data_IF_978001028823
#
_entry.id   IF_978001028823
#
_cell.length_a   1.000
_cell.length_b   1.000
_cell.length_c   1.000
_cell.angle_alpha   90.00
_cell.angle_beta   90.00
_cell.angle_gamma   90.00
#
_symmetry.space_group_name_H-M   'P 1'
#
loop_
_entity.id
_entity.type
_entity.pdbx_description
1 polymer ?
#
# COMPACT_ATOMS: atom_id res chain seq x y z
N UNK A 1 -2.55 15.39 -0.04
CA UNK A 1 -1.76 15.79 0.64
C UNK A 1 -0.53 16.70 0.12
N UNK A 2 -0.01 17.77 0.34
CA UNK A 2 0.93 18.64 -0.63
C UNK A 2 2.28 17.49 -0.61
N UNK A 3 2.11 16.45 0.21
CA UNK A 3 3.90 15.38 -0.03
C UNK A 3 3.03 14.92 -1.07
N UNK A 4 2.23 14.07 -1.27
CA UNK A 4 1.60 12.85 -2.43
C UNK A 4 1.35 13.92 -3.23
N UNK A 5 0.96 15.26 -3.72
CA UNK A 5 0.98 15.59 -4.58
C UNK A 5 2.42 15.84 -5.77
N UNK A 6 3.68 16.46 -4.52
CA UNK A 6 4.84 16.58 -4.90
C UNK A 6 5.27 15.21 -5.70
N UNK A 7 5.27 14.22 -4.68
CA UNK A 7 5.74 12.61 -5.06
C UNK A 7 5.34 12.12 -6.41
N UNK A 8 3.99 12.56 -6.91
CA UNK A 8 3.38 12.46 -8.26
C UNK A 8 3.33 12.82 -9.29
N UNK A 9 4.19 14.68 -8.93
CA UNK A 9 4.99 15.07 -9.73
C UNK A 9 3.52 16.09 -10.08
N UNK A 10 2.48 15.94 -9.82
CA UNK A 10 1.09 17.37 -9.70
C UNK A 10 0.67 18.25 -9.07
N UNK A 11 0.29 19.31 -10.29
CA UNK A 11 0.11 20.59 -9.10
C UNK A 11 -0.88 20.07 -7.81
N UNK A 12 -0.84 21.26 -6.69
CA UNK A 12 -1.23 21.18 -5.25
C UNK A 12 -3.20 20.69 -5.41
N UNK A 13 -3.47 21.34 -6.66
CA UNK A 13 -5.23 21.15 -7.12
C UNK A 13 -5.46 20.41 -7.76
N UNK A 14 -4.81 19.61 -7.80
CA UNK A 14 -5.16 18.66 -8.85
C UNK A 14 -5.61 17.40 -7.92
N UNK A 15 -6.67 16.62 -8.06
CA UNK A 15 -7.34 15.83 -7.57
C UNK A 15 -7.19 14.27 -7.80
N UNK A 16 -6.10 13.88 -6.28
CA UNK A 16 -5.98 12.39 -6.81
C UNK A 16 -7.03 11.31 -5.93
N UNK A 17 -6.83 10.72 -6.48
CA UNK A 17 -8.16 9.16 -5.98
C UNK A 17 -7.35 8.63 -5.25
N UNK A 18 -8.31 8.25 -4.04
CA UNK A 18 -7.85 7.09 -2.93
C UNK A 18 -8.52 5.92 -2.86
N UNK A 19 -7.71 4.78 -2.66
CA UNK A 19 -8.45 3.64 -2.66
C UNK A 19 -7.95 2.82 -1.50
N UNK A 20 -8.78 2.28 -0.28
CA UNK A 20 -8.22 1.77 0.54
C UNK A 20 -9.02 0.12 0.77
N UNK A 21 -8.68 -0.53 1.33
CA UNK A 21 -8.99 -1.95 1.63
C UNK A 21 -8.49 -2.66 2.51
N UNK A 22 -9.00 -3.69 3.24
CA UNK A 22 -8.09 -4.03 4.31
C UNK A 22 -8.53 -5.64 3.85
N UNK A 23 -7.03 -5.98 4.07
CA UNK A 23 -7.28 -7.42 3.70
C UNK A 23 -7.31 -8.12 5.07
N UNK A 24 -8.07 -9.43 4.87
CA UNK A 24 -8.67 -10.33 6.11
C UNK A 24 -8.57 -11.85 5.45
N UNK A 25 -7.78 -11.96 6.23
CA UNK A 25 -7.25 -13.64 5.87
C UNK A 25 -8.39 -14.60 7.25
N UNK A 26 -8.64 -15.76 7.28
CA UNK A 26 -9.87 -16.84 7.96
C UNK A 26 -10.45 -15.70 9.00
N UNK A 27 -11.06 -14.74 8.68
CA UNK A 27 -12.05 -13.40 8.97
C UNK A 27 -11.12 -12.24 10.25
N UNK A 28 -9.86 -12.36 9.88
CA UNK A 28 -8.99 -11.49 10.77
C UNK A 28 -8.52 -10.91 10.32
N UNK A 29 -8.34 -9.18 9.98
CA UNK A 29 -8.15 -8.21 9.64
C UNK A 29 -6.57 -8.83 9.81
N UNK A 30 -5.43 -8.23 8.45
CA UNK A 30 -4.37 -8.35 8.60
C UNK A 30 -3.32 -7.42 8.30
N UNK A 31 -3.44 -6.48 7.45
CA UNK A 31 -3.35 -5.61 6.62
C UNK A 31 -4.15 -4.55 5.96
N UNK A 32 -3.80 -3.33 6.04
CA UNK A 32 -4.39 -2.54 5.12
C UNK A 32 -3.75 -1.95 4.12
N UNK A 33 -4.38 -2.00 3.13
CA UNK A 33 -3.45 -1.64 1.47
C UNK A 33 -4.18 -0.38 1.66
N UNK A 34 -3.29 0.81 0.63
CA UNK A 34 -3.99 1.99 -0.18
C UNK A 34 -3.50 2.16 -0.78
N UNK A 35 -3.84 3.09 -1.94
CA UNK A 35 -3.57 3.64 -3.27
C UNK A 35 -3.93 4.73 -3.25
N UNK A 36 -2.82 5.79 -4.16
CA UNK A 36 -3.48 6.98 -4.29
C UNK A 36 -3.28 7.31 -5.63
N UNK A 37 -3.60 7.56 -6.48
CA UNK A 37 -3.19 7.44 -8.36
C UNK A 37 -3.81 9.13 -8.84
N UNK A 38 -3.32 9.63 -9.99
CA UNK A 38 -3.36 10.80 -10.79
C UNK A 38 -4.76 10.68 -11.43
N UNK A 39 -5.00 9.31 -11.86
CA UNK A 39 -5.72 9.43 -12.85
C UNK A 39 -7.22 8.74 -12.72
N UNK A 40 -7.86 8.69 -13.36
CA UNK A 40 -9.56 7.77 -13.47
C UNK A 40 -8.71 6.32 -13.49
N UNK A 41 -9.72 5.51 -12.56
CA UNK A 41 -9.09 4.26 -12.28
C UNK A 41 -10.39 3.63 -12.86
N UNK A 42 -10.28 2.75 -13.95
CA UNK A 42 -11.27 1.52 -14.46
C UNK A 42 -11.46 -0.04 -13.81
N UNK A 43 -11.49 0.57 -12.39
CA UNK A 43 -11.82 -0.82 -11.52
C UNK A 43 -12.86 -0.75 -11.23
N UNK A 44 -13.05 -2.21 -11.90
CA UNK A 44 -14.30 -2.82 -11.63
C UNK A 44 -14.51 -3.35 -9.99
N UNK A 45 -15.56 -3.28 -9.10
CA UNK A 45 -15.83 -4.26 -7.71
C UNK A 45 -15.49 -5.37 -7.76
N UNK A 46 -15.42 -6.08 -9.17
CA UNK A 46 -14.78 -7.95 -8.78
C UNK A 46 -13.38 -7.64 -9.04
N UNK A 47 -12.88 -6.57 -9.60
CA UNK A 47 -11.09 -6.77 -9.48
C UNK A 47 -10.47 -6.60 -7.75
N UNK A 48 -11.50 -5.25 -7.31
CA UNK A 48 -11.40 -4.52 -6.21
C UNK A 48 -11.44 -5.80 -4.88
N UNK A 49 -12.53 -6.63 -5.34
CA UNK A 49 -12.79 -7.82 -4.28
C UNK A 49 -11.93 -8.85 -4.55
N UNK A 50 -11.06 -9.10 -5.23
CA UNK A 50 -9.76 -10.08 -5.92
C UNK A 50 -9.00 -10.14 -4.95
N UNK A 51 -7.96 -10.91 -4.81
CA UNK A 51 -6.45 -10.96 -4.06
C UNK A 51 -5.24 -10.15 -4.36
N UNK A 52 -5.33 -9.77 -5.75
CA UNK A 52 -4.45 -8.63 -6.52
C UNK A 52 -4.44 -7.16 -5.57
N UNK A 53 -2.73 -7.18 -5.22
CA UNK A 53 -2.29 -5.78 -4.35
C UNK A 53 -3.04 -4.89 -5.20
N UNK A 54 -3.48 -3.42 -5.00
CA UNK A 54 -3.79 -2.35 -5.39
C UNK A 54 -3.20 -1.78 -6.58
N UNK A 55 -1.44 -1.93 -6.27
CA UNK A 55 -0.59 -1.20 -7.13
C UNK A 55 -0.59 -2.50 -8.60
N UNK A 56 -0.84 -3.50 -8.12
CA UNK A 56 -0.69 -4.36 -9.22
C UNK A 56 -2.33 -4.47 -9.98
N UNK A 57 -3.29 -3.81 -9.16
CA UNK A 57 -4.21 -3.93 -10.52
C UNK A 57 -4.14 -2.67 -10.88
N UNK A 58 -3.50 -1.38 -10.73
CA UNK A 58 -3.49 -0.63 -11.44
C UNK A 58 -2.40 -0.41 -12.89
N UNK A 59 -1.76 -1.26 -12.45
CA UNK A 59 -0.61 -2.37 -13.44
C UNK A 59 -1.13 -2.68 -14.62
N UNK A 60 -2.49 -3.33 -14.41
CA UNK A 60 -3.06 -4.09 -15.43
C UNK A 60 -3.98 -2.88 -16.16
N UNK A 61 -4.10 -1.59 -15.30
CA UNK A 61 -5.41 -0.98 -16.32
C UNK A 61 -4.76 0.40 -17.00
N UNK A 62 -3.18 0.11 -17.06
CA UNK A 62 -2.19 1.14 -17.34
C UNK A 62 -1.75 0.49 -18.92
N UNK A 63 -1.56 1.32 -19.61
CA UNK A 63 -0.62 1.04 -21.21
C UNK A 63 0.91 0.97 -20.58
N UNK A 64 1.44 -0.07 -20.87
CA UNK A 64 2.93 -0.05 -20.94
C UNK A 64 3.66 -0.92 -19.65
N UNK A 65 4.88 -0.67 -19.71
CA UNK A 65 5.72 -1.33 -18.35
C UNK A 65 5.21 -0.55 -17.38
N UNK A 66 4.92 -1.12 -15.90
CA UNK A 66 4.71 -0.56 -14.84
C UNK A 66 6.08 -0.49 -13.84
N UNK A 67 6.79 0.30 -13.40
CA UNK A 67 7.72 0.19 -12.71
C UNK A 67 7.23 0.44 -10.96
N UNK A 68 8.17 -0.32 -9.99
CA UNK A 68 7.85 0.21 -8.37
C UNK A 68 9.31 0.82 -7.89
N UNK A 69 9.01 1.63 -7.55
CA UNK A 69 10.28 2.79 -6.98
C UNK A 69 10.23 3.18 -5.93
N UNK A 70 11.25 3.56 -5.34
CA UNK A 70 11.52 4.33 -3.99
C UNK A 70 10.30 3.56 -3.00
N UNK A 71 10.71 2.12 -3.10
CA UNK A 71 10.33 1.14 -2.06
C UNK A 71 10.72 1.79 -0.41
N UNK A 72 10.26 1.90 -0.04
CA UNK A 72 10.73 1.93 1.57
C UNK A 72 9.84 1.27 2.61
N UNK A 73 10.07 1.73 3.64
CA UNK A 73 9.91 0.34 4.93
C UNK A 73 10.18 1.05 6.08
N UNK A 74 8.94 1.42 6.97
CA UNK A 74 8.93 2.43 7.89
C UNK A 74 8.51 2.08 9.21
N UNK A 75 8.38 2.07 10.80
CA UNK A 75 7.71 1.73 11.63
C UNK A 75 6.95 2.92 12.06
N UNK A 76 5.87 3.25 11.83
CA UNK A 76 4.85 4.23 12.39
C UNK A 76 3.87 4.03 13.88
N UNK A 77 3.52 4.66 14.59
CA UNK A 77 2.63 4.54 15.61
C UNK A 77 1.31 4.63 14.64
N UNK A 78 0.49 3.46 15.48
CA UNK A 78 -0.94 3.67 14.76
C UNK A 78 -1.48 4.50 15.12
N UNK A 79 -2.34 5.41 14.58
CA UNK A 79 -3.40 6.15 14.40
C UNK A 79 -4.69 5.57 14.53
N UNK A 80 -5.65 5.71 15.77
CA UNK A 80 -7.08 5.24 15.91
C UNK A 80 -7.96 4.84 15.02
N UNK A 81 -7.90 4.94 13.92
CA UNK A 81 -8.36 4.16 12.97
C UNK A 81 -8.00 3.25 12.34
N UNK A 82 -6.48 3.49 11.93
CA UNK A 82 -5.71 1.91 11.53
C UNK A 82 -5.92 0.93 12.88
N UNK A 83 -5.88 1.33 13.83
CA UNK A 83 -5.45 0.53 15.75
C UNK A 83 -7.09 -0.15 15.33
N UNK A 84 -8.16 0.59 15.26
CA UNK A 84 -9.46 -0.24 15.45
C UNK A 84 -9.43 -1.35 14.38
N UNK A 85 -8.93 -1.21 12.98
CA UNK A 85 -9.24 -1.88 12.12
C UNK A 85 -8.26 -3.06 12.17
N UNK A 86 -6.70 -2.85 12.38
CA UNK A 86 -6.29 -3.99 12.81
C UNK A 86 -6.24 -4.67 13.99
N UNK A 87 -6.73 -4.32 14.66
CA UNK A 87 -6.94 -4.48 15.75
C UNK A 87 -6.20 -4.74 17.45
N UNK A 88 -5.49 -3.45 16.64
CA UNK A 88 -3.68 -2.82 18.34
C UNK A 88 -4.73 -1.79 18.61
N UNK A 89 -3.45 -1.51 19.96
CA UNK A 89 -3.64 -0.42 20.49
C UNK A 89 -3.52 1.32 19.77
N UNK A 90 -4.17 2.44 19.64
CA UNK A 90 -3.90 3.56 18.65
C UNK A 90 -2.34 3.74 19.70
N UNK A 91 -1.32 4.07 19.03
CA UNK A 91 -0.06 4.38 19.73
C UNK A 91 1.16 2.95 19.30
N UNK A 92 0.43 1.48 19.25
CA UNK A 92 1.40 0.56 18.88
C UNK A 92 1.85 0.64 17.45
N UNK A 93 3.09 0.13 17.73
CA UNK A 93 4.12 -0.03 16.31
C UNK A 93 3.26 -0.71 15.64
N UNK A 94 3.06 -0.03 13.85
CA UNK A 94 2.18 -0.74 12.97
C UNK A 94 4.14 -0.47 11.36
N UNK A 95 4.31 -1.31 11.19
CA UNK A 95 4.75 -1.24 9.63
C UNK A 95 4.17 -0.49 8.36
N UNK A 96 4.68 0.55 7.85
CA UNK A 96 4.42 0.90 6.78
C UNK A 96 5.61 0.91 5.73
N UNK A 97 4.50 -0.21 4.38
CA UNK A 97 5.36 -0.52 3.26
C UNK A 97 5.29 0.69 2.63
N UNK A 98 5.92 1.46 1.20
CA UNK A 98 5.33 1.80 0.56
C UNK A 98 6.41 1.69 -0.79
N UNK A 99 5.69 1.90 -1.71
CA UNK A 99 5.75 2.29 -3.25
C UNK A 99 5.33 3.37 -4.13
N UNK A 100 6.36 3.98 -4.92
CA UNK A 100 6.34 4.67 -6.03
C UNK A 100 5.89 3.69 -7.26
N UNK A 101 4.77 4.21 -7.66
CA UNK A 101 4.06 3.30 -9.23
C UNK A 101 4.65 4.41 -10.44
N UNK A 102 5.70 3.85 -11.24
CA UNK A 102 5.84 4.50 -12.17
C UNK A 102 5.64 3.71 -13.58
N UNK A 103 4.87 4.57 -14.65
CA UNK A 103 4.82 3.91 -16.29
C UNK A 103 5.09 5.22 -16.78
N UNK A 104 6.06 4.55 -17.98
CA UNK A 104 6.82 5.37 -18.69
C UNK A 104 7.79 6.24 -18.44
N UNK A 105 8.33 5.71 -17.02
CA UNK A 105 9.11 7.06 -16.79
C UNK A 105 7.82 8.47 -15.79
N UNK A 106 6.97 8.04 -15.94
CA UNK A 106 6.32 9.24 -15.36
C UNK A 106 5.26 8.83 -13.89
N UNK A 107 5.70 9.01 -12.80
CA UNK A 107 4.83 8.79 -11.54
C UNK A 107 3.21 9.02 -11.65
N UNK A 108 2.37 7.46 -11.55
CA UNK A 108 1.53 7.84 -11.21
C UNK A 108 0.09 6.87 -10.15
N UNK A 109 0.94 6.35 -9.48
CA UNK A 109 0.46 5.93 -8.09
C UNK A 109 1.54 5.86 -6.58
N UNK A 110 0.85 5.78 -5.68
CA UNK A 110 1.67 5.56 -4.53
C UNK A 110 0.49 4.10 -3.61
N UNK A 111 1.26 3.42 -3.26
CA UNK A 111 0.78 2.33 -2.79
C UNK A 111 1.91 2.07 -1.44
N UNK A 112 0.14 1.99 -0.14
CA UNK A 112 0.58 1.75 1.06
C UNK A 112 0.73 0.41 1.47
N UNK A 113 1.01 -0.70 2.32
CA UNK A 113 0.71 -1.59 3.24
C UNK A 113 0.82 -0.91 4.54
N UNK A 114 -0.18 -1.14 5.50
CA UNK A 114 0.02 -1.36 6.94
C UNK A 114 -0.42 -2.38 8.03
N UNK A 115 0.88 -2.65 8.15
CA UNK A 115 0.64 -3.63 8.87
C UNK A 115 0.70 -3.79 10.74
N UNK A 116 0.16 -4.68 11.24
CA UNK A 116 0.68 -4.41 12.84
C UNK A 116 1.99 -5.33 12.76
N UNK A 117 3.16 -4.44 13.57
CA UNK A 117 4.44 -4.82 13.80
C UNK A 117 4.73 -6.21 13.98
N UNK A 118 4.32 -6.53 14.66
CA UNK A 118 4.26 -8.54 15.63
C UNK A 118 3.68 -8.83 14.50
N UNK A 119 3.05 -8.77 12.92
CA UNK A 119 2.54 -9.85 12.62
C UNK A 119 3.28 -10.10 10.92
N UNK A 120 4.31 -9.28 10.97
CA UNK A 120 5.02 -9.19 9.65
C UNK A 120 6.20 -9.56 10.11
N UNK A 121 7.11 -10.82 8.92
CA UNK A 121 8.43 -10.79 8.77
C UNK A 121 9.46 -9.91 8.03
N UNK A 122 10.46 -9.22 8.03
CA UNK A 122 11.20 -8.95 6.99
C UNK A 122 12.26 -10.15 6.70
N UNK A 123 12.44 -10.52 5.35
CA UNK A 123 13.33 -11.42 5.17
C UNK A 123 14.15 -10.31 3.80
N UNK A 124 15.81 -10.86 3.75
CA UNK A 124 16.23 -10.28 2.51
C UNK A 124 16.27 -11.74 2.09
N UNK A 125 16.11 -11.34 0.61
CA UNK A 125 16.54 -12.34 -0.80
C UNK A 125 17.25 -11.60 -1.43
N UNK A 126 18.34 -12.56 -1.57
CA UNK A 126 19.62 -12.40 -2.95
C UNK A 126 19.72 -10.65 -2.80
N UNK A 127 20.35 -10.26 -3.72
CA UNK A 127 20.97 -9.24 -4.26
C UNK A 127 19.83 -7.72 -3.55
N UNK A 128 20.28 -7.31 -2.32
CA UNK A 128 19.76 -6.06 -1.64
C UNK A 128 18.44 -5.97 -1.94
N UNK A 129 17.05 -7.32 -2.09
CA UNK A 129 15.72 -7.49 -2.21
C UNK A 129 15.13 -7.75 -0.92
N UNK A 130 14.07 -7.51 -1.05
CA UNK A 130 13.36 -8.13 0.51
C UNK A 130 12.02 -8.37 0.08
N UNK A 131 11.40 -9.32 1.05
CA UNK A 131 10.07 -9.87 1.11
C UNK A 131 9.91 -9.71 2.59
N UNK A 132 8.06 -8.99 2.53
CA UNK A 132 7.71 -9.15 3.78
C UNK A 132 6.68 -10.08 3.93
N UNK A 133 6.44 -10.90 4.84
CA UNK A 133 6.27 -12.25 4.97
C UNK A 133 4.95 -12.12 6.22
N UNK A 134 4.15 -12.33 6.07
CA UNK A 134 2.50 -11.97 7.35
C UNK A 134 2.80 -13.34 8.04
N UNK A 135 3.03 -13.03 8.96
CA UNK A 135 3.09 -14.99 10.03
C UNK A 135 2.25 -14.56 10.80
N UNK A 136 1.27 -13.98 11.28
CA UNK A 136 0.10 -14.23 12.18
C UNK A 136 0.47 -13.82 13.24
N UNK A 137 -0.74 -13.63 14.28
CA UNK A 137 -0.50 -13.35 15.29
C UNK A 137 0.04 -14.37 16.58
N UNK A 138 1.40 -14.82 17.07
CA UNK A 138 1.38 -15.36 17.81
C UNK A 138 1.08 -15.23 19.65
N UNK A 139 -0.19 -16.08 19.51
CA UNK A 139 -0.92 -15.59 20.98
C UNK A 139 -0.06 -16.40 21.66
#
# INVERSE_FOLDING_TARGET
>A
SAHQHRLLEVGVDEHLLKISRVRVLDGVPVFVNHLVTTGELNLSEEMLRGDLPLGELLSLTLPGLTQFRERSLEVEQADPYIAAILGVLPGEPVLRSGNLIVTKGVPVGLEFNIFPAYAVRFVLVGDGDYELKVVGKTG
#
